data_IF_516825115129
#
_entry.id   IF_516825115129
#
_cell.length_a   1.000
_cell.length_b   1.000
_cell.length_c   1.000
_cell.angle_alpha   90.00
_cell.angle_beta   90.00
_cell.angle_gamma   90.00
#
_symmetry.space_group_name_H-M   'P 1'
#
loop_
_entity.id
_entity.type
_entity.pdbx_description
1 polymer ?
#
# COMPACT_ATOMS: atom_id res chain seq x y z
N UNK A 1 17.68 -27.08 8.24
CA UNK A 1 16.48 -25.40 7.92
C UNK A 1 15.43 -26.57 7.43
N UNK A 2 14.26 -26.39 8.55
CA UNK A 2 13.04 -26.74 7.92
C UNK A 2 12.32 -26.28 6.79
N UNK A 3 12.21 -26.61 5.77
CA UNK A 3 11.33 -26.15 4.57
C UNK A 3 9.74 -26.11 4.82
N UNK A 4 9.32 -24.62 4.65
CA UNK A 4 8.00 -24.58 4.54
C UNK A 4 7.64 -24.57 3.34
N UNK A 5 6.33 -25.39 3.17
CA UNK A 5 5.78 -25.72 1.60
C UNK A 5 4.31 -24.90 1.82
N UNK A 6 4.08 -23.99 1.16
CA UNK A 6 2.75 -23.23 1.09
C UNK A 6 1.82 -24.03 -0.22
N UNK A 7 0.74 -24.24 0.23
CA UNK A 7 -0.45 -24.63 -0.69
C UNK A 7 -0.49 -24.06 -1.14
N UNK A 8 -0.16 -23.33 -2.21
CA UNK A 8 -1.20 -23.04 -3.74
C UNK A 8 -0.52 -22.88 -4.46
N UNK A 9 -1.42 -22.60 -5.98
CA UNK A 9 -1.03 -23.13 -7.20
C UNK A 9 -0.93 -21.26 -8.06
N UNK A 10 -0.35 -21.58 -8.75
CA UNK A 10 0.47 -20.67 -9.23
C UNK A 10 1.28 -19.45 -9.00
N UNK A 11 1.50 -19.94 -7.66
CA UNK A 11 3.25 -18.64 -6.99
C UNK A 11 3.89 -18.92 -7.76
N UNK A 12 4.43 -17.63 -8.06
CA UNK A 12 5.52 -17.55 -9.05
C UNK A 12 6.75 -16.11 -7.88
N UNK A 13 7.54 -16.51 -7.93
CA UNK A 13 8.46 -16.12 -7.07
C UNK A 13 10.00 -15.93 -8.31
N UNK A 14 10.49 -14.23 -8.43
CA UNK A 14 11.65 -14.09 -8.99
C UNK A 14 12.48 -14.52 -8.30
N UNK A 15 13.69 -14.15 -9.12
CA UNK A 15 15.02 -14.14 -8.40
C UNK A 15 15.46 -13.22 -7.52
N UNK A 16 15.61 -13.46 -6.32
CA UNK A 16 16.11 -12.15 -5.38
C UNK A 16 15.27 -11.87 -4.41
N UNK A 17 13.93 -12.78 -4.41
CA UNK A 17 12.70 -12.45 -3.15
C UNK A 17 13.55 -12.96 -1.87
N UNK A 18 13.26 -12.16 -1.41
CA UNK A 18 13.75 -12.75 0.25
C UNK A 18 12.36 -12.76 1.20
N UNK A 19 12.69 -13.98 2.37
CA UNK A 19 11.46 -14.38 2.88
C UNK A 19 11.72 -14.33 4.12
N UNK A 20 11.85 -13.89 5.33
CA UNK A 20 12.06 -14.21 6.59
C UNK A 20 10.93 -14.62 7.25
N UNK A 21 11.09 -15.78 8.06
CA UNK A 21 10.03 -16.78 9.10
C UNK A 21 8.33 -16.93 7.81
N UNK A 22 8.97 -17.69 6.65
CA UNK A 22 8.19 -17.86 5.77
C UNK A 22 7.13 -18.99 6.14
N UNK A 23 7.25 -19.25 7.47
CA UNK A 23 6.04 -20.06 8.17
C UNK A 23 5.28 -19.59 9.01
N UNK A 24 5.25 -17.81 8.82
CA UNK A 24 4.30 -16.94 9.05
C UNK A 24 3.76 -16.06 7.94
N UNK A 25 3.88 -16.90 7.00
CA UNK A 25 3.65 -16.38 5.36
C UNK A 25 2.44 -17.28 4.91
N UNK A 26 1.53 -16.34 4.65
CA UNK A 26 0.65 -17.08 3.81
C UNK A 26 -0.47 -16.61 2.58
N UNK A 27 -0.02 -17.02 1.17
CA UNK A 27 -0.15 -17.13 -0.06
C UNK A 27 -1.37 -17.43 -0.15
N UNK A 28 -2.00 -16.43 -1.43
CA UNK A 28 -3.27 -16.98 -1.79
C UNK A 28 -2.65 -17.56 -3.05
N UNK A 29 -4.04 -17.89 -4.28
CA UNK A 29 -3.33 -18.87 -5.58
C UNK A 29 -3.01 -17.48 -6.18
N UNK A 30 -2.20 -18.08 -7.59
CA UNK A 30 -1.59 -17.18 -8.43
C UNK A 30 -1.52 -15.22 -8.06
N UNK A 31 -0.54 -15.82 -6.66
CA UNK A 31 0.19 -14.88 -6.63
C UNK A 31 1.76 -14.39 -6.85
N UNK A 32 2.24 -13.76 -7.06
CA UNK A 32 3.54 -13.12 -7.92
C UNK A 32 4.46 -12.01 -6.92
N UNK A 33 5.44 -12.67 -6.89
CA UNK A 33 6.59 -11.89 -6.08
C UNK A 33 7.76 -11.07 -6.70
N UNK A 34 8.20 -9.75 -7.37
CA UNK A 34 8.63 -9.59 -8.42
C UNK A 34 10.41 -9.83 -7.53
N UNK A 35 11.01 -9.36 -8.53
CA UNK A 35 12.63 -9.54 -7.80
C UNK A 35 13.13 -8.60 -6.80
N UNK A 36 14.13 -9.21 -5.57
CA UNK A 36 14.45 -8.12 -4.88
C UNK A 36 13.68 -7.62 -3.83
N UNK A 37 12.03 -7.77 -3.99
CA UNK A 37 11.62 -7.82 -2.78
C UNK A 37 11.31 -8.64 -1.24
N UNK A 38 11.36 -7.97 -0.57
CA UNK A 38 11.70 -8.85 0.91
C UNK A 38 10.47 -8.63 1.65
N UNK A 39 10.16 -9.62 2.37
CA UNK A 39 9.05 -10.03 3.50
C UNK A 39 9.30 -10.82 4.71
N UNK A 40 9.30 -9.77 5.80
CA UNK A 40 9.89 -10.12 6.72
C UNK A 40 8.74 -10.13 7.51
N UNK A 41 7.69 -11.54 7.85
CA UNK A 41 7.12 -11.40 8.52
C UNK A 41 7.27 -11.23 10.52
N UNK A 42 8.85 -12.09 10.78
CA UNK A 42 9.33 -11.40 11.98
C UNK A 42 8.18 -13.23 12.77
N UNK A 43 8.91 -13.47 14.10
CA UNK A 43 8.76 -14.88 14.80
C UNK A 43 7.56 -14.25 15.47
N UNK A 44 6.70 -13.11 15.69
CA UNK A 44 5.50 -13.06 16.57
C UNK A 44 4.30 -12.10 15.34
N UNK A 45 4.93 -12.00 14.10
CA UNK A 45 4.47 -11.45 13.25
C UNK A 45 3.85 -12.29 12.31
N UNK A 46 2.75 -12.09 11.13
CA UNK A 46 2.03 -12.18 9.86
C UNK A 46 2.03 -11.54 8.86
N UNK A 47 2.35 -11.89 7.77
CA UNK A 47 1.89 -11.33 6.47
C UNK A 47 1.63 -12.65 5.76
N UNK A 48 -0.26 -11.62 5.10
CA UNK A 48 -0.86 -12.57 4.70
C UNK A 48 -1.51 -11.81 3.03
N UNK A 49 -1.22 -12.49 2.16
CA UNK A 49 -1.49 -11.90 0.66
C UNK A 49 -2.50 -12.91 0.18
N UNK A 50 -3.81 -12.42 -0.35
CA UNK A 50 -4.56 -12.41 -1.30
C UNK A 50 -4.43 -13.07 -2.76
N UNK A 51 -5.37 -13.96 -2.84
CA UNK A 51 -5.32 -14.53 -4.73
C UNK A 51 -5.35 -13.45 -5.22
N UNK A 52 -4.34 -13.94 -6.52
CA UNK A 52 -4.37 -12.94 -7.65
C UNK A 52 -3.46 -11.81 -7.55
N UNK A 53 -2.56 -11.22 -6.37
CA UNK A 53 -2.24 -10.06 -6.09
C UNK A 53 -0.52 -10.00 -6.45
N UNK A 54 -0.01 -9.12 -7.07
CA UNK A 54 1.55 -9.06 -7.45
C UNK A 54 2.18 -8.13 -7.07
N UNK A 55 2.81 -8.24 -6.24
CA UNK A 55 4.09 -7.75 -6.00
C UNK A 55 5.25 -6.99 -6.54
N UNK A 56 5.32 -5.67 -6.94
CA UNK A 56 6.32 -5.47 -7.64
C UNK A 56 7.63 -5.15 -6.97
N UNK A 57 8.45 -4.98 -8.02
CA UNK A 57 11.02 -5.20 -7.86
C UNK A 57 10.71 -3.88 -6.66
N UNK A 58 11.92 -4.60 -5.70
CA UNK A 58 12.37 -4.04 -4.92
C UNK A 58 11.08 -3.83 -3.42
N UNK A 59 10.20 -4.48 -2.93
CA UNK A 59 8.98 -3.95 -2.14
C UNK A 59 9.81 -4.66 -0.86
N UNK A 60 9.31 -3.52 0.29
CA UNK A 60 10.19 -3.92 1.31
C UNK A 60 8.45 -4.37 2.87
N UNK A 61 8.05 -5.71 2.81
CA UNK A 61 6.83 -5.87 3.35
C UNK A 61 7.36 -6.10 4.85
N UNK A 62 7.11 -5.38 5.73
CA UNK A 62 7.95 -5.54 7.28
C UNK A 62 6.74 -5.75 8.50
N UNK A 63 5.93 -6.95 8.54
CA UNK A 63 4.99 -7.43 8.82
C UNK A 63 5.17 -8.14 10.45
N UNK A 64 5.69 -7.45 10.88
CA UNK A 64 6.70 -7.84 12.68
C UNK A 64 5.26 -7.45 13.33
N UNK A 65 4.19 -6.47 13.31
CA UNK A 65 2.71 -6.13 14.03
C UNK A 65 1.51 -6.95 13.11
N UNK A 66 1.77 -7.88 12.04
CA UNK A 66 0.78 -8.32 11.04
C UNK A 66 0.37 -6.97 10.17
N UNK A 67 0.65 -7.88 8.63
CA UNK A 67 0.21 -7.36 7.24
C UNK A 67 -0.95 -8.35 6.77
N UNK A 68 -1.88 -8.00 6.74
CA UNK A 68 -3.21 -8.03 5.44
C UNK A 68 -3.40 -7.60 4.09
N UNK A 69 -2.76 -8.20 2.81
CA UNK A 69 -3.08 -7.80 1.47
C UNK A 69 -4.24 -8.80 1.45
N UNK A 70 -5.62 -7.70 0.75
CA UNK A 70 -6.40 -8.76 -0.11
C UNK A 70 -6.10 -9.32 -1.75
N UNK A 71 -6.84 -9.52 -1.73
CA UNK A 71 -7.10 -10.08 -3.55
C UNK A 71 -7.03 -8.98 -4.54
N UNK A 72 -6.57 -9.97 -5.35
CA UNK A 72 -6.43 -9.11 -7.28
C UNK A 72 -5.62 -7.06 -6.66
N UNK A 73 -4.92 -7.58 -5.94
CA UNK A 73 -3.78 -6.07 -5.41
C UNK A 73 -2.71 -5.76 -6.31
N UNK A 74 -2.68 -5.04 -6.97
CA UNK A 74 -1.27 -4.25 -7.76
C UNK A 74 -0.82 -3.64 -6.26
N UNK A 75 0.53 -3.91 -6.02
CA UNK A 75 1.60 -3.59 -5.19
C UNK A 75 3.00 -3.20 -6.25
N UNK A 76 3.15 -1.57 -6.91
CA UNK A 76 3.81 -1.33 -7.57
C UNK A 76 5.12 -1.55 -7.00
N UNK A 77 6.23 -1.18 -8.03
CA UNK A 77 7.56 -1.22 -7.32
C UNK A 77 7.97 -0.42 -5.90
N UNK A 78 9.27 -0.41 -5.54
CA UNK A 78 9.86 0.58 -4.28
C UNK A 78 8.61 0.31 -3.28
N UNK A 79 7.52 -0.06 -3.34
CA UNK A 79 6.62 -0.19 -2.41
C UNK A 79 7.17 -0.49 -1.12
N UNK A 80 6.94 0.44 0.38
CA UNK A 80 6.95 0.02 1.57
C UNK A 80 5.69 -0.39 2.49
N UNK A 81 5.52 -1.34 3.23
CA UNK A 81 4.89 -1.39 3.72
C UNK A 81 4.97 -1.81 5.62
N UNK A 82 4.45 -0.99 6.56
CA UNK A 82 5.71 -1.33 7.49
C UNK A 82 4.53 -1.41 8.77
N UNK A 83 4.44 -2.88 9.41
CA UNK A 83 3.20 -2.98 10.57
C UNK A 83 3.87 -2.66 11.71
N UNK A 84 5.73 -2.37 11.90
CA UNK A 84 6.34 -1.01 13.11
C UNK A 84 7.09 -0.84 12.50
N UNK A 85 7.04 0.86 13.17
CA UNK A 85 7.75 1.93 12.95
C UNK A 85 8.70 1.81 13.73
N UNK A 86 9.74 1.96 14.13
CA UNK A 86 11.46 1.98 14.72
C UNK A 86 11.24 3.10 15.38
N UNK A 87 11.50 3.63 16.27
CA UNK A 87 11.74 4.56 17.16
C UNK A 87 10.77 5.80 17.20
N UNK A 88 9.93 5.33 18.49
CA UNK A 88 8.71 6.53 18.66
C UNK A 88 9.61 7.68 19.18
N UNK A 89 9.15 8.92 19.33
CA UNK A 89 9.75 10.38 19.35
C UNK A 89 9.07 10.79 20.62
N UNK A 90 8.25 9.92 21.93
CA UNK A 90 7.59 10.98 22.42
C UNK A 90 7.98 11.47 23.90
N UNK A 91 9.22 10.47 24.28
CA UNK A 91 10.12 10.67 25.74
C UNK A 91 11.22 11.80 24.70
N UNK A 92 11.28 12.74 25.07
CA UNK A 92 12.32 14.47 24.64
C UNK A 92 13.70 13.79 25.16
N UNK A 93 13.40 12.79 26.42
CA UNK A 93 14.45 12.68 27.44
C UNK A 93 15.18 11.51 26.99
N UNK A 94 14.76 10.99 26.47
CA UNK A 94 15.52 9.41 25.94
C UNK A 94 16.12 9.58 24.69
N UNK A 95 17.04 9.11 24.09
CA UNK A 95 17.88 8.99 22.82
C UNK A 95 16.82 7.92 21.98
N UNK A 96 16.59 8.73 20.91
CA UNK A 96 15.43 8.04 19.98
C UNK A 96 16.06 6.66 19.27
N UNK A 97 16.84 5.89 19.57
CA UNK A 97 16.81 4.54 19.73
C UNK A 97 16.58 3.86 20.69
N UNK A 98 16.10 4.83 21.96
CA UNK A 98 15.56 3.89 23.25
C UNK A 98 14.02 4.23 23.90
N UNK A 99 13.47 5.46 22.41
CA UNK A 99 12.24 5.54 22.43
C UNK A 99 10.84 4.40 22.52
N UNK A 100 11.87 3.05 22.30
CA UNK A 100 11.11 1.90 21.88
C UNK A 100 10.28 1.94 20.33
N UNK A 101 9.47 0.96 20.56
CA UNK A 101 8.58 0.74 18.91
C UNK A 101 7.00 0.80 19.15
N UNK A 102 6.50 1.17 17.63
CA UNK A 102 5.35 1.29 18.21
C UNK A 102 4.61 0.44 16.60
N UNK A 103 3.72 -1.21 17.01
CA UNK A 103 3.27 -1.88 16.69
C UNK A 103 1.91 -1.12 15.61
N UNK A 104 1.51 -1.25 14.54
CA UNK A 104 0.28 -1.05 14.15
C UNK A 104 -0.10 -2.05 13.23
N UNK A 105 -1.31 -3.05 13.28
CA UNK A 105 -1.43 -3.91 12.20
C UNK A 105 -1.59 -3.41 10.60
N UNK A 106 -1.28 -3.67 9.46
CA UNK A 106 -1.81 -2.74 8.39
C UNK A 106 -2.78 -3.83 7.45
N UNK A 107 -3.90 -3.00 7.28
CA UNK A 107 -4.78 -4.03 6.27
C UNK A 107 -4.78 -3.38 5.33
N UNK A 108 -4.54 -3.92 4.03
CA UNK A 108 -5.17 -3.90 3.18
C UNK A 108 -6.11 -4.92 2.08
N UNK A 109 -7.48 -4.10 1.50
CA UNK A 109 -8.53 -4.70 1.40
C UNK A 109 -8.24 -5.27 -0.02
N UNK A 110 -9.03 -5.72 -0.91
CA UNK A 110 -9.00 -6.28 -2.27
C UNK A 110 -8.87 -5.47 -3.22
N UNK A 111 -8.51 -5.74 -4.81
CA UNK A 111 -8.54 -4.75 -5.68
C UNK A 111 -8.18 -3.85 -5.57
N UNK A 112 -7.13 -3.27 -4.44
CA UNK A 112 -6.17 -2.17 -4.06
C UNK A 112 -4.75 -1.66 -5.25
N UNK A 113 -4.73 -0.47 -5.82
CA UNK A 113 -3.49 -0.24 -6.27
C UNK A 113 -2.65 0.89 -5.44
N UNK A 114 -1.51 0.69 -5.38
CA UNK A 114 -0.40 1.11 -4.63
C UNK A 114 0.45 1.45 -5.35
N UNK A 115 0.57 2.55 -5.62
CA UNK A 115 1.67 3.21 -6.72
C UNK A 115 2.99 3.09 -6.52
N UNK A 116 3.71 2.98 -7.45
CA UNK A 116 5.41 2.95 -6.92
C UNK A 116 6.31 4.09 -6.22
N UNK A 117 7.07 3.38 -4.97
CA UNK A 117 7.60 4.36 -4.01
C UNK A 117 6.70 4.74 -3.13
N UNK A 118 5.42 4.00 -3.22
CA UNK A 118 4.21 4.76 -1.99
C UNK A 118 5.19 3.98 -0.40
N UNK A 119 4.79 4.46 0.60
CA UNK A 119 5.06 4.25 1.85
C UNK A 119 3.82 3.78 2.66
N UNK A 120 3.24 2.74 3.54
CA UNK A 120 2.06 2.63 4.09
C UNK A 120 2.63 2.82 5.89
N UNK A 121 2.08 3.55 6.65
CA UNK A 121 2.61 3.27 7.90
C UNK A 121 2.08 2.46 8.50
N UNK A 122 2.44 2.05 9.95
CA UNK A 122 1.23 1.45 10.92
C UNK A 122 0.28 1.55 11.16
N UNK A 123 -0.66 0.51 11.49
CA UNK A 123 -1.73 1.14 11.80
C UNK A 123 -2.91 1.42 10.53
N UNK A 124 -2.31 1.42 9.48
CA UNK A 124 -3.45 1.91 8.31
C UNK A 124 -4.21 0.74 7.90
N UNK A 125 -5.40 0.98 7.55
CA UNK A 125 -6.37 0.50 6.90
C UNK A 125 -6.86 1.41 5.57
N UNK A 126 -6.07 0.35 4.43
CA UNK A 126 -6.68 0.59 2.91
C UNK A 126 -8.09 -0.16 2.57
N UNK A 127 -8.97 0.39 2.24
CA UNK A 127 -10.27 -0.03 1.83
C UNK A 127 -10.40 -0.69 0.55
N UNK A 128 -11.10 -1.36 0.30
CA UNK A 128 -11.30 -2.06 -0.92
C UNK A 128 -11.36 -1.15 -1.96
N UNK A 129 -10.74 -1.31 -3.37
CA UNK A 129 -10.74 -0.67 -5.04
C UNK A 129 -10.39 0.81 -5.01
N UNK A 130 -9.57 1.14 -3.24
CA UNK A 130 -8.70 1.98 -3.49
C UNK A 130 -7.12 2.23 -4.28
N UNK A 131 -6.97 3.57 -4.47
CA UNK A 131 -5.93 3.79 -4.98
C UNK A 131 -4.83 4.44 -3.92
N UNK A 132 -3.70 4.42 -3.86
CA UNK A 132 -2.49 5.25 -3.69
C UNK A 132 -1.58 5.35 -4.51
N UNK A 133 -1.47 6.84 -5.09
CA UNK A 133 -1.02 7.29 -5.93
C UNK A 133 0.82 7.16 -5.74
N UNK A 134 1.77 7.21 -6.56
CA UNK A 134 3.02 7.03 -6.72
C UNK A 134 3.80 8.25 -5.65
N UNK A 135 4.70 7.48 -4.83
CA UNK A 135 5.40 8.48 -3.70
C UNK A 135 4.60 8.85 -2.45
N UNK A 136 3.03 8.52 -2.25
CA UNK A 136 2.29 8.84 -1.29
C UNK A 136 2.83 8.10 0.26
N UNK A 137 2.57 8.89 0.87
CA UNK A 137 3.40 8.42 2.87
C UNK A 137 1.76 8.32 3.40
N UNK A 138 1.31 7.08 3.53
CA UNK A 138 -0.12 7.31 3.81
C UNK A 138 -0.06 7.03 5.75
N UNK A 139 -0.36 7.99 5.99
CA UNK A 139 -0.49 7.53 7.06
C UNK A 139 -1.68 7.89 8.07
N UNK A 140 -3.14 7.79 8.00
CA UNK A 140 -4.29 7.21 8.04
C UNK A 140 -4.67 6.49 7.02
N UNK A 141 -6.01 6.05 7.50
CA UNK A 141 -7.10 4.69 7.04
C UNK A 141 -7.88 5.62 6.09
N UNK A 142 -7.54 5.10 4.61
CA UNK A 142 -8.11 4.88 3.17
C UNK A 142 -9.60 4.49 2.91
N UNK A 143 -10.46 4.92 2.73
CA UNK A 143 -11.62 4.31 2.92
C UNK A 143 -11.74 4.04 1.44
N UNK A 144 -12.36 2.48 1.06
CA UNK A 144 -12.71 2.19 -0.06
C UNK A 144 -13.28 3.09 -0.90
N UNK A 145 -12.73 2.53 -2.66
CA UNK A 145 -12.96 3.36 -3.36
C UNK A 145 -12.29 5.00 -3.79
N UNK A 146 -11.62 5.48 -2.56
CA UNK A 146 -10.64 6.65 -2.88
C UNK A 146 -9.73 6.34 -3.39
N UNK A 147 -9.49 7.80 -4.23
CA UNK A 147 -7.79 7.83 -4.43
C UNK A 147 -7.23 8.82 -3.49
N UNK A 148 -5.96 8.89 -2.78
CA UNK A 148 -5.10 9.04 -2.23
C UNK A 148 -3.83 9.19 -2.76
N UNK A 149 -3.25 10.55 -2.32
CA UNK A 149 -2.06 11.42 -3.06
C UNK A 149 -0.91 12.17 -2.22
N UNK A 150 -0.23 12.21 -2.25
CA UNK A 150 0.87 13.28 -1.67
C UNK A 150 1.92 13.20 -0.37
N UNK A 151 2.36 13.52 0.62
CA UNK A 151 3.34 13.52 1.90
C UNK A 151 2.79 14.84 2.46
N UNK A 152 1.86 14.26 3.95
CA UNK A 152 1.02 12.74 3.74
C UNK A 152 -0.22 12.74 2.72
N UNK A 153 -0.44 11.58 3.12
CA UNK A 153 -1.46 11.28 1.51
C UNK A 153 -2.80 11.82 1.88
N UNK A 154 -3.47 12.34 1.18
CA UNK A 154 -4.49 13.20 1.41
C UNK A 154 -5.56 12.41 0.51
N UNK A 155 -7.10 12.21 0.18
CA UNK A 155 -7.93 12.00 -0.53
C UNK A 155 -8.10 13.04 -1.59
N UNK A 156 -7.15 12.45 -2.93
CA UNK A 156 -7.43 13.28 -3.78
C UNK A 156 -9.33 13.54 -4.61
N UNK A 157 -9.92 12.26 -4.61
CA UNK A 157 -11.30 12.07 -5.60
C UNK A 157 -11.94 10.47 -5.04
N UNK A 158 -12.81 10.37 -5.60
CA UNK A 158 -13.99 9.12 -5.37
C UNK A 158 -13.33 8.64 -7.22
N UNK A 159 -12.61 6.90 -6.69
CA UNK A 159 -12.30 6.99 -8.39
C UNK A 159 -13.85 6.44 -9.10
N UNK A 160 -14.63 6.11 -8.63
CA UNK A 160 -15.88 6.42 -9.42
C UNK A 160 -16.45 7.12 -10.39
N UNK A 161 -16.37 8.53 -9.55
CA UNK A 161 -16.65 9.85 -10.00
C UNK A 161 -15.93 10.25 -11.62
N UNK A 162 -14.83 9.18 -11.88
CA UNK A 162 -14.38 9.46 -12.97
C UNK A 162 -14.97 8.81 -13.87
N UNK A 163 -16.09 8.14 -14.11
CA UNK A 163 -16.66 7.22 -15.24
C UNK A 163 -17.70 8.29 -15.55
N UNK A 164 -17.71 9.38 -15.02
CA UNK A 164 -18.71 10.51 -15.96
C UNK A 164 -18.21 10.24 -17.48
N UNK A 165 -18.54 10.95 -18.38
CA UNK A 165 -18.41 10.71 -20.01
C UNK A 165 -18.35 12.09 -19.26
N UNK A 166 -16.96 12.85 -20.04
CA UNK A 166 -17.09 14.35 -20.39
C UNK A 166 -18.22 14.90 -21.65
N UNK A 167 -18.95 14.41 -21.94
CA UNK A 167 -20.06 15.16 -22.92
C UNK A 167 -21.36 15.65 -21.96
N UNK A 168 -20.97 15.91 -20.83
CA UNK A 168 -22.16 16.35 -19.91
C UNK A 168 -22.05 17.76 -19.28
N UNK A 169 -20.80 18.33 -19.37
CA UNK A 169 -20.28 19.95 -19.29
C UNK A 169 -21.35 20.68 -20.29
N UNK A 170 -22.39 21.46 -19.71
CA UNK A 170 -23.00 22.32 -20.43
C UNK A 170 -21.78 23.15 -21.08
N UNK A 171 -21.93 23.55 -22.05
CA UNK A 171 -21.01 24.65 -22.88
C UNK A 171 -21.10 26.37 -22.14
N UNK A 172 -19.92 26.25 -21.13
CA UNK A 172 -20.17 27.88 -21.20
C UNK A 172 -20.06 28.86 -21.78
N UNK A 173 -21.28 29.65 -21.93
CA UNK A 173 -21.76 30.51 -22.49
C UNK A 173 -20.66 31.73 -21.20
N UNK A 174 -19.79 32.28 -21.78
CA UNK A 174 -20.12 33.90 -22.36
C UNK A 174 -18.80 34.28 -22.52
N UNK A 175 -18.48 34.21 -23.63
CA UNK A 175 -17.18 35.46 -24.19
C UNK A 175 -17.54 36.87 -23.84
N UNK A 176 -17.59 37.42 -22.55
CA UNK A 176 -17.79 38.77 -21.81
C UNK A 176 -16.77 39.85 -22.58
N UNK A 177 -17.80 40.42 -22.94
CA UNK A 177 -17.45 41.56 -24.75
C UNK A 177 -16.46 42.27 -23.81
N UNK A 178 -15.67 42.94 -23.68
CA UNK A 178 -14.90 43.93 -23.38
C UNK A 178 -15.02 44.91 -24.44
N UNK A 179 -16.11 45.70 -24.43
CA UNK A 179 -16.15 46.96 -25.48
C UNK A 179 -14.83 47.70 -25.15
N UNK A 180 -14.27 48.34 -26.73
CA UNK A 180 -14.13 49.52 -26.49
C UNK A 180 -15.05 50.76 -26.34
N UNK A 181 -14.31 51.88 -25.91
CA UNK A 181 -14.59 53.03 -25.66
C UNK A 181 -13.76 53.73 -24.42
N UNK A 182 -13.24 54.98 -24.71
CA UNK A 182 -13.01 55.92 -25.33
C UNK A 182 -11.37 56.46 -25.12
#
# INVERSE_FOLDING_TARGET
MRSHRWRTSGLQLDRGVQIECPGNLQLGENVTLFGGTHLVAGRSGQIAVGDHTHIGRNCVISGLGGITIGGGCSISSLVSIYSVSNHYHHDPQLPIVDNGVHYGPVQIGNDVWIGTGAAILPGVTIGDHAVVGAGAVVNRDVPPWMVVVGVPARILKDRRESQRPSSLLPASHDKATHRRSA
#
